data_IF_935288521537
#
_entry.id   IF_935288521537
#
_cell.length_a   1.000
_cell.length_b   1.000
_cell.length_c   1.000
_cell.angle_alpha   90.00
_cell.angle_beta   90.00
_cell.angle_gamma   90.00
#
_symmetry.space_group_name_H-M   'P 1'
#
loop_
_entity.id
_entity.type
_entity.pdbx_description
1 polymer ?
#
# COMPACT_ATOMS: atom_id res chain seq x y z
N UNK A 1 29.80 37.08 -19.28
CA UNK A 1 29.55 36.37 -17.91
C UNK A 1 27.80 35.95 -17.39
N UNK A 2 27.18 34.75 -17.94
CA UNK A 2 25.88 34.55 -17.69
C UNK A 2 25.76 34.11 -16.69
N UNK A 3 25.30 34.43 -15.33
CA UNK A 3 24.95 33.59 -13.92
C UNK A 3 23.87 32.38 -14.50
N UNK A 4 24.28 31.37 -14.20
CA UNK A 4 23.35 30.36 -13.99
C UNK A 4 22.95 30.28 -12.71
N UNK A 5 21.56 31.50 -12.28
CA UNK A 5 20.94 31.32 -11.06
C UNK A 5 19.85 30.60 -11.57
N UNK A 6 19.86 29.71 -10.38
CA UNK A 6 18.23 28.76 -10.02
C UNK A 6 17.54 28.79 -11.33
N UNK A 7 17.80 27.39 -11.48
CA UNK A 7 16.83 26.34 -11.95
C UNK A 7 15.72 25.77 -10.82
N UNK A 8 15.21 26.50 -10.08
CA UNK A 8 13.97 26.70 -9.26
C UNK A 8 13.15 25.25 -10.62
N UNK A 9 13.15 24.22 -9.96
CA UNK A 9 12.51 23.26 -10.44
C UNK A 9 11.11 24.01 -9.74
N UNK A 10 10.49 24.40 -10.71
CA UNK A 10 9.01 25.07 -10.28
C UNK A 10 7.83 24.02 -9.94
N UNK A 11 7.96 23.61 -8.34
CA UNK A 11 7.29 22.75 -7.98
C UNK A 11 5.75 22.13 -7.89
N UNK A 12 4.81 23.48 -9.03
CA UNK A 12 3.30 23.70 -9.80
C UNK A 12 2.99 21.94 -10.37
N UNK A 13 3.79 21.44 -10.68
CA UNK A 13 2.68 20.12 -11.48
C UNK A 13 3.79 19.01 -11.16
N UNK A 14 3.86 18.28 -10.05
CA UNK A 14 4.26 17.23 -9.75
C UNK A 14 3.00 16.58 -8.59
N UNK A 15 3.13 15.63 -9.34
CA UNK A 15 1.44 14.64 -8.50
C UNK A 15 2.17 14.50 -7.34
N UNK A 16 1.21 14.58 -6.55
CA UNK A 16 1.22 14.14 -4.94
C UNK A 16 0.56 12.61 -5.14
N UNK A 17 2.17 11.70 -4.51
CA UNK A 17 1.78 10.64 -4.51
C UNK A 17 1.86 10.04 -2.71
N UNK A 18 1.11 9.54 -2.27
CA UNK A 18 0.86 8.78 -1.04
C UNK A 18 1.29 7.38 -1.11
N UNK A 19 2.02 6.83 -0.12
CA UNK A 19 2.11 5.12 -0.04
C UNK A 19 1.22 5.16 1.26
N UNK A 20 0.63 4.20 1.08
CA UNK A 20 -0.01 4.28 2.67
C UNK A 20 -0.13 2.19 3.51
N UNK A 21 1.19 2.16 4.17
CA UNK A 21 0.76 0.99 4.86
C UNK A 21 -0.48 0.38 5.52
N UNK A 22 -0.89 -0.41 5.13
CA UNK A 22 -2.39 -0.97 6.10
C UNK A 22 -2.14 -2.55 6.93
N UNK A 23 -2.30 -2.42 8.34
CA UNK A 23 -2.24 -2.91 8.97
C UNK A 23 -0.37 -3.57 9.18
N UNK A 24 0.05 -4.73 9.76
CA UNK A 24 1.27 -4.92 10.68
C UNK A 24 1.96 -4.96 9.91
N UNK A 25 1.77 -5.59 8.44
CA UNK A 25 3.05 -5.82 6.89
C UNK A 25 2.84 -4.96 6.30
N UNK A 26 2.04 -3.95 6.14
CA UNK A 26 1.80 -2.71 5.62
C UNK A 26 2.38 -1.69 6.40
N UNK A 27 2.57 -1.64 7.26
CA UNK A 27 3.43 -0.61 7.92
C UNK A 27 5.11 -1.05 8.06
N UNK A 28 5.15 -2.23 8.40
CA UNK A 28 6.59 -2.90 8.09
C UNK A 28 7.27 -2.50 6.79
N UNK A 29 6.43 -2.56 5.97
CA UNK A 29 6.61 -2.14 4.19
C UNK A 29 6.95 -0.41 3.88
N UNK A 30 6.26 0.44 4.64
CA UNK A 30 6.22 1.81 5.15
C UNK A 30 7.68 1.93 5.69
N UNK A 31 8.10 2.16 6.56
CA UNK A 31 8.81 1.92 7.73
C UNK A 31 9.90 1.81 7.30
N UNK A 32 9.98 0.93 5.91
CA UNK A 32 11.27 0.22 5.31
C UNK A 32 11.14 1.31 3.86
N UNK A 33 10.57 1.73 3.62
CA UNK A 33 10.45 2.62 2.30
C UNK A 33 11.55 3.92 2.71
N UNK A 34 10.05 4.56 4.16
CA UNK A 34 10.52 5.98 4.10
C UNK A 34 11.74 6.55 4.43
N UNK A 35 12.81 5.70 4.45
CA UNK A 35 14.22 5.99 4.83
C UNK A 35 15.15 6.14 3.41
N UNK A 36 14.42 5.64 1.88
CA UNK A 36 15.41 5.21 1.16
C UNK A 36 14.86 5.72 -0.24
N UNK A 37 14.03 6.26 -0.14
CA UNK A 37 13.22 6.90 -1.41
C UNK A 37 13.54 8.60 -1.87
N UNK A 38 14.39 8.43 -3.06
CA UNK A 38 14.87 10.09 -3.61
C UNK A 38 13.75 10.94 -3.77
N UNK A 39 12.42 10.59 -4.02
CA UNK A 39 11.12 11.15 -4.45
C UNK A 39 10.08 11.92 -3.23
N UNK A 40 9.55 12.97 -3.54
CA UNK A 40 9.06 13.76 -2.80
C UNK A 40 7.45 12.86 -2.57
N UNK A 41 7.52 11.82 -1.96
CA UNK A 41 6.61 10.68 -1.79
C UNK A 41 6.13 11.02 0.19
N UNK A 42 4.40 10.95 -0.08
CA UNK A 42 4.59 10.73 1.33
C UNK A 42 3.85 9.61 2.06
N UNK A 43 4.61 8.90 3.10
CA UNK A 43 4.47 7.84 3.83
C UNK A 43 3.60 7.46 4.84
N UNK A 44 2.36 7.06 4.93
CA UNK A 44 1.33 6.95 5.69
C UNK A 44 0.79 5.24 6.38
N UNK A 45 0.70 5.11 7.28
CA UNK A 45 0.93 3.95 8.18
C UNK A 45 -0.53 4.31 8.82
N UNK A 46 -1.45 3.22 8.47
CA UNK A 46 -2.59 3.34 8.76
C UNK A 46 -3.07 1.47 9.40
N UNK A 47 -3.24 1.96 10.86
CA UNK A 47 -3.78 0.40 11.98
C UNK A 47 -5.04 0.83 12.90
N UNK A 48 -5.65 -0.35 13.02
CA UNK A 48 -6.53 -0.77 14.17
C UNK A 48 -5.61 -1.05 15.43
N UNK A 49 -4.10 -0.68 15.33
CA UNK A 49 -3.85 -1.47 16.70
C UNK A 49 -2.38 -0.04 16.93
N UNK A 50 -3.03 0.88 17.79
CA UNK A 50 -2.17 2.09 18.26
C UNK A 50 -0.58 1.63 18.25
N UNK A 51 -0.22 0.46 19.25
CA UNK A 51 0.93 0.41 19.91
C UNK A 51 2.12 0.14 18.58
N UNK A 52 1.31 -0.21 17.49
CA UNK A 52 2.04 0.06 16.34
C UNK A 52 2.60 1.06 15.41
N UNK A 53 1.51 1.60 15.43
CA UNK A 53 1.49 2.92 14.86
C UNK A 53 2.68 4.16 15.75
N UNK A 54 2.44 4.06 16.68
CA UNK A 54 3.48 4.54 18.23
C UNK A 54 5.20 4.01 17.42
N UNK A 55 5.48 3.25 17.08
CA UNK A 55 6.33 2.79 16.75
C UNK A 55 6.83 3.51 15.28
N UNK A 56 5.80 3.21 14.25
CA UNK A 56 6.38 3.52 13.10
C UNK A 56 7.05 5.27 12.56
N UNK A 57 7.60 4.82 11.54
CA UNK A 57 8.71 5.99 10.91
C UNK A 57 8.20 6.49 9.47
N UNK A 58 6.58 6.37 9.52
CA UNK A 58 6.24 6.82 8.18
C UNK A 58 5.49 8.41 8.94
N UNK A 59 5.13 9.28 7.49
CA UNK A 59 5.06 10.72 7.70
C UNK A 59 3.83 11.01 8.76
N UNK A 60 3.07 10.44 8.38
CA UNK A 60 1.66 10.18 8.70
C UNK A 60 1.04 8.91 9.40
N UNK A 61 0.89 8.64 11.02
CA UNK A 61 -0.18 7.86 11.43
C UNK A 61 -1.36 7.89 11.86
N UNK A 62 -1.97 6.78 10.86
CA UNK A 62 -3.45 6.87 11.18
C UNK A 62 -4.20 5.79 12.02
N UNK A 63 -4.28 5.86 13.51
CA UNK A 63 -5.39 4.83 14.01
C UNK A 63 -6.99 4.96 13.43
N UNK A 64 -7.25 3.83 12.97
CA UNK A 64 -8.42 3.45 12.50
C UNK A 64 -9.31 2.63 13.33
N UNK A 65 -11.14 3.04 13.43
CA UNK A 65 -11.85 2.25 14.42
C UNK A 65 -11.39 2.91 15.81
N UNK A 66 -11.19 3.82 16.15
CA UNK A 66 -10.63 3.58 17.52
C UNK A 66 -11.91 3.74 18.82
N UNK A 67 -13.27 3.74 18.54
CA UNK A 67 -13.91 3.16 19.37
C UNK A 67 -14.62 2.19 19.36
N UNK A 68 -14.05 1.31 18.01
CA UNK A 68 -14.85 0.44 18.01
C UNK A 68 -13.47 -0.90 18.46
N UNK A 69 -12.52 -0.66 18.07
CA UNK A 69 -11.20 -1.25 18.76
C UNK A 69 -10.51 -1.13 19.89
N UNK A 70 -10.67 0.25 20.43
CA UNK A 70 -9.99 0.86 21.56
C UNK A 70 -8.35 1.19 21.33
N UNK A 71 -8.23 0.64 20.33
CA UNK A 71 -6.78 0.82 19.93
C UNK A 71 -6.45 -0.51 19.61
N UNK A 72 -6.67 -1.59 20.24
CA UNK A 72 -5.71 -3.15 20.85
C UNK A 72 -5.89 -3.67 19.28
N UNK A 73 -6.52 -3.50 17.97
CA UNK A 73 -6.09 -4.02 17.03
C UNK A 73 -7.42 -4.29 16.64
N UNK A 74 -7.71 -4.89 15.53
CA UNK A 74 -8.79 -5.96 14.59
C UNK A 74 -8.85 -7.47 15.02
N UNK A 75 -8.23 -7.87 16.37
CA UNK A 75 -7.67 -9.18 16.61
C UNK A 75 -7.78 -10.46 15.39
N UNK A 76 -7.83 -10.14 14.21
CA UNK A 76 -7.04 -10.80 13.37
C UNK A 76 -8.50 -10.82 12.47
N UNK A 77 -9.47 -10.74 12.47
CA UNK A 77 -10.94 -10.39 12.17
C UNK A 77 -11.23 -9.33 11.25
N UNK A 78 -11.21 -9.56 9.84
CA UNK A 78 -11.43 -8.65 8.89
C UNK A 78 -12.80 -7.69 8.84
N UNK A 79 -13.49 -8.18 9.07
CA UNK A 79 -15.08 -7.71 9.37
C UNK A 79 -14.80 -6.67 10.42
N UNK A 80 -14.19 -6.97 11.37
CA UNK A 80 -14.15 -5.84 12.65
C UNK A 80 -12.69 -4.51 11.56
N UNK A 81 -12.11 -5.04 11.03
CA UNK A 81 -11.42 -4.22 10.31
C UNK A 81 -12.03 -3.57 8.83
N UNK A 82 -12.55 -3.64 8.58
CA UNK A 82 -13.73 -3.11 7.51
C UNK A 82 -14.09 -2.03 8.19
N UNK A 83 -14.99 -2.48 9.22
CA UNK A 83 -15.79 -1.65 9.97
C UNK A 83 -15.27 -0.37 10.45
N UNK A 84 -13.89 -0.64 11.11
CA UNK A 84 -13.19 0.21 11.83
C UNK A 84 -12.90 1.18 10.60
N UNK A 85 -12.30 1.37 9.21
CA UNK A 85 -11.92 1.78 8.11
C UNK A 85 -13.67 2.73 7.96
N UNK A 86 -14.74 1.79 8.07
CA UNK A 86 -15.96 2.62 7.68
C UNK A 86 -16.10 3.27 9.35
N UNK A 87 -15.61 3.20 10.20
CA UNK A 87 -15.61 4.55 11.58
C UNK A 87 -14.94 6.11 11.03
N UNK A 88 -13.92 5.61 10.26
CA UNK A 88 -12.69 6.90 10.30
C UNK A 88 -13.01 7.11 8.47
N UNK A 89 -14.09 6.95 8.64
CA UNK A 89 -14.27 7.48 6.79
C UNK A 89 -13.39 8.90 6.70
N UNK A 90 -13.71 9.72 7.43
CA UNK A 90 -13.82 11.55 7.09
C UNK A 90 -12.23 11.26 7.57
N UNK A 91 -11.71 11.12 8.38
CA UNK A 91 -10.25 10.88 8.56
C UNK A 91 -9.71 10.42 7.40
N UNK A 92 -10.35 9.24 7.20
CA UNK A 92 -9.44 8.95 5.52
C UNK A 92 -9.56 9.79 4.67
N UNK A 93 -10.62 9.83 4.31
CA UNK A 93 -10.64 11.26 2.95
C UNK A 93 -10.04 12.39 3.18
N UNK A 94 -10.09 13.12 4.40
CA UNK A 94 -9.10 14.63 4.74
C UNK A 94 -7.27 13.80 4.39
N UNK A 95 -7.37 12.39 4.72
CA UNK A 95 -5.97 11.92 4.69
C UNK A 95 -5.57 12.22 2.86
N UNK A 96 -6.36 11.41 2.19
CA UNK A 96 -6.29 11.08 0.54
C UNK A 96 -6.64 12.28 -0.08
N UNK A 97 -7.14 13.79 0.38
CA UNK A 97 -7.69 14.90 -0.22
C UNK A 97 -7.46 15.03 -1.56
N UNK A 98 -5.83 15.68 -1.23
CA UNK A 98 -4.59 15.70 -2.15
C UNK A 98 -3.85 15.25 -2.85
N UNK A 99 -3.75 13.77 -2.61
CA UNK A 99 -3.70 12.72 -3.57
C UNK A 99 -4.22 12.81 -4.73
N UNK A 100 -2.89 12.73 -5.94
CA UNK A 100 -3.34 12.48 -7.01
C UNK A 100 -3.29 10.86 -7.60
N UNK A 101 -2.81 10.34 -6.82
CA UNK A 101 -2.40 8.83 -6.92
C UNK A 101 -2.14 8.11 -5.54
N UNK A 102 -2.79 7.20 -5.21
CA UNK A 102 -2.46 5.90 -4.18
C UNK A 102 -1.69 5.24 -4.07
N UNK A 103 -0.81 4.34 -3.81
CA UNK A 103 -0.21 3.11 -3.13
C UNK A 103 -0.60 2.24 -2.28
N UNK A 104 -1.76 1.61 -2.34
CA UNK A 104 -2.25 0.62 -0.88
C UNK A 104 -1.05 -0.43 -0.98
N UNK A 105 -0.42 -1.05 0.39
CA UNK A 105 0.29 -1.76 1.13
C UNK A 105 -0.02 -2.70 2.06
N UNK A 106 -0.29 -4.11 2.09
CA UNK A 106 -0.93 -4.57 3.03
C UNK A 106 -0.47 -6.32 2.56
N UNK A 107 -0.29 -6.99 4.27
CA UNK A 107 -0.49 -8.46 4.08
C UNK A 107 -1.75 -8.92 4.25
N UNK A 108 -2.62 -9.49 3.14
CA UNK A 108 -3.31 -10.20 3.20
C UNK A 108 -3.33 -11.57 3.95
N UNK A 109 -4.74 -12.07 4.89
CA UNK A 109 -5.22 -13.23 5.59
C UNK A 109 -4.61 -12.84 7.14
N UNK A 110 -4.59 -11.65 7.21
CA UNK A 110 -4.60 -11.26 8.87
C UNK A 110 -5.71 -10.21 8.94
N UNK A 111 -6.68 -9.43 10.28
CA UNK A 111 -7.70 -8.21 10.23
C UNK A 111 -7.24 -7.03 9.28
N UNK A 112 -6.60 -6.40 10.05
CA UNK A 112 -6.42 -5.12 9.60
C UNK A 112 -6.43 -4.68 8.07
N UNK A 113 -5.05 -5.44 7.24
CA UNK A 113 -4.81 -5.49 6.00
C UNK A 113 -6.11 -5.72 5.10
N UNK A 114 -6.46 -7.31 5.78
CA UNK A 114 -7.48 -7.62 4.87
C UNK A 114 -8.71 -7.04 5.04
N UNK A 115 -9.09 -6.35 5.89
CA UNK A 115 -10.47 -5.95 5.61
C UNK A 115 -10.28 -4.24 5.76
N UNK A 116 -9.71 -3.90 5.81
CA UNK A 116 -9.63 -2.14 5.72
C UNK A 116 -9.09 -1.47 4.41
N UNK A 117 -7.80 -2.34 3.69
CA UNK A 117 -7.40 -2.37 2.21
C UNK A 117 -9.00 -2.42 1.19
N UNK A 118 -9.77 -3.36 1.11
CA UNK A 118 -11.06 -2.83 0.19
C UNK A 118 -11.69 -1.87 0.35
N UNK A 119 -11.82 -1.04 1.11
CA UNK A 119 -12.47 0.25 2.30
C UNK A 119 -11.80 1.32 2.01
N UNK A 120 -10.79 1.33 1.89
CA UNK A 120 -9.70 2.33 1.78
C UNK A 120 -9.91 2.84 0.10
N UNK A 121 -9.62 1.45 -0.60
CA UNK A 121 -9.88 1.21 -2.28
C UNK A 121 -10.86 2.45 -2.59
N UNK A 122 -12.37 1.59 -2.18
CA UNK A 122 -13.20 2.32 -2.77
C UNK A 122 -13.45 3.25 -2.66
N UNK A 123 -13.11 4.11 -1.26
CA UNK A 123 -12.75 5.51 -1.25
C UNK A 123 -11.97 6.04 -1.98
N UNK A 124 -10.99 5.92 -1.99
CA UNK A 124 -9.81 6.69 -2.93
C UNK A 124 -10.48 6.32 -4.40
N UNK A 125 -11.25 5.44 -4.82
CA UNK A 125 -11.34 5.49 -6.15
C UNK A 125 -13.04 6.46 -6.45
N UNK A 126 -13.98 6.28 -5.16
CA UNK A 126 -14.90 7.27 -5.10
C UNK A 126 -14.45 9.04 -5.20
N UNK A 127 -13.41 9.11 -4.59
CA UNK A 127 -12.78 10.28 -4.75
C UNK A 127 -11.75 11.16 -6.55
N UNK A 128 -11.79 9.93 -7.24
CA UNK A 128 -11.29 9.82 -8.65
C UNK A 128 -9.78 9.73 -8.15
N UNK A 129 -9.19 9.09 -7.11
CA UNK A 129 -7.89 9.31 -7.12
C UNK A 129 -7.42 7.49 -7.46
N UNK A 130 -6.80 7.62 -8.29
CA UNK A 130 -5.75 6.66 -8.91
C UNK A 130 -4.99 5.84 -7.95
N UNK A 131 -5.77 4.50 -8.02
CA UNK A 131 -5.27 3.86 -6.73
C UNK A 131 -5.15 2.29 -7.01
N UNK A 132 -3.82 1.78 -6.82
CA UNK A 132 -2.67 0.89 -7.02
C UNK A 132 -3.18 0.13 -5.66
N UNK A 133 -2.86 -1.16 -5.40
CA UNK A 133 -2.64 -1.84 -4.49
C UNK A 133 -1.71 -2.90 -4.49
N UNK A 134 -0.36 -3.06 -4.20
CA UNK A 134 0.53 -4.19 -3.85
C UNK A 134 0.79 -5.01 -2.59
N UNK A 135 -0.10 -6.13 -2.33
CA UNK A 135 -0.48 -7.08 -1.47
C UNK A 135 0.21 -8.23 -1.36
N UNK A 136 0.74 -8.54 -0.35
CA UNK A 136 1.65 -10.03 -0.01
C UNK A 136 0.32 -10.57 0.20
N UNK A 137 0.53 -12.13 0.21
CA UNK A 137 -0.45 -13.42 0.56
C UNK A 137 0.80 -14.39 1.74
N UNK A 138 -0.44 -14.93 2.44
CA UNK A 138 0.26 -15.62 3.75
C UNK A 138 1.32 -16.78 3.04
N UNK A 139 2.55 -17.03 3.75
CA UNK A 139 3.26 -18.27 3.57
C UNK A 139 2.09 -19.73 3.96
N UNK A 140 2.27 -20.97 3.25
CA UNK A 140 1.51 -21.81 3.32
C UNK A 140 1.98 -22.42 4.57
N UNK A 141 3.04 -22.23 5.63
CA UNK A 141 3.39 -22.48 6.66
C UNK A 141 2.79 -21.70 8.09
N UNK A 142 2.65 -20.44 7.74
CA UNK A 142 1.35 -19.68 8.56
C UNK A 142 -0.05 -20.46 8.94
N UNK A 143 -0.81 -20.12 8.63
CA UNK A 143 -1.87 -20.86 9.12
C UNK A 143 -3.37 -20.98 7.60
N UNK A 144 -3.86 -22.35 7.18
CA UNK A 144 -4.53 -22.54 6.30
C UNK A 144 -5.74 -21.75 6.18
N UNK A 145 -6.21 -20.93 7.40
CA UNK A 145 -7.32 -20.20 7.38
C UNK A 145 -6.44 -19.17 7.16
N UNK A 146 -5.55 -18.41 7.21
CA UNK A 146 -5.06 -16.99 6.93
C UNK A 146 -5.06 -17.09 5.10
N UNK A 147 -4.58 -18.09 4.58
CA UNK A 147 -5.02 -18.69 3.24
C UNK A 147 -6.35 -17.93 2.72
N UNK A 148 -7.03 -18.61 3.24
CA UNK A 148 -8.65 -18.16 2.52
C UNK A 148 -9.32 -17.42 2.92
N UNK A 149 -8.83 -16.11 4.16
CA UNK A 149 -9.12 -14.54 4.24
C UNK A 149 -8.60 -14.31 3.24
N UNK A 150 -7.35 -15.03 2.99
CA UNK A 150 -6.38 -13.71 1.98
C UNK A 150 -7.23 -13.77 0.79
N UNK A 151 -7.58 -14.90 0.32
CA UNK A 151 -8.11 -14.81 -1.03
C UNK A 151 -9.78 -14.23 -0.92
N UNK A 152 -10.30 -14.60 -0.25
CA UNK A 152 -11.63 -13.72 -0.12
C UNK A 152 -11.06 -11.95 0.00
N UNK A 153 -10.43 -11.50 0.69
CA UNK A 153 -9.90 -10.16 0.60
C UNK A 153 -9.50 -9.32 -0.31
N UNK A 154 -8.65 -10.76 -1.10
CA UNK A 154 -8.36 -10.40 -2.67
C UNK A 154 -9.48 -10.10 -3.45
N UNK A 155 -10.26 -10.83 -3.90
CA UNK A 155 -11.37 -10.91 -4.15
C UNK A 155 -12.43 -9.85 -3.91
N UNK A 156 -12.37 -9.45 -2.51
CA UNK A 156 -13.18 -8.14 -2.40
C UNK A 156 -12.31 -6.85 -3.04
N UNK A 157 -11.36 -6.81 -2.88
CA UNK A 157 -10.00 -5.90 -3.53
C UNK A 157 -10.21 -5.59 -4.80
N UNK A 158 -10.36 -6.50 -5.77
CA UNK A 158 -10.46 -6.73 -7.17
C UNK A 158 -11.45 -6.11 -7.51
N UNK A 159 -12.88 -5.97 -6.76
CA UNK A 159 -13.74 -4.76 -7.30
C UNK A 159 -13.88 -3.32 -7.03
N UNK A 160 -12.74 -3.15 -6.57
CA UNK A 160 -12.77 -1.56 -5.94
C UNK A 160 -11.16 -0.56 -6.13
N UNK A 161 -10.66 -1.88 -6.62
CA UNK A 161 -9.66 -0.95 -6.88
C UNK A 161 -9.02 -0.77 -8.96
N UNK A 162 -8.29 0.10 -9.04
CA UNK A 162 -7.64 0.14 -10.35
C UNK A 162 -7.10 -0.17 -10.83
N UNK A 163 -5.68 -0.91 -10.18
CA UNK A 163 -4.85 -2.10 -10.69
C UNK A 163 -4.07 -2.26 -8.76
N UNK A 164 -4.51 -3.87 -9.53
CA UNK A 164 -3.76 -4.95 -8.18
C UNK A 164 -2.73 -5.90 -9.01
N UNK A 165 -1.40 -5.48 -7.87
CA UNK A 165 -0.01 -6.32 -7.83
C UNK A 165 -0.48 -7.32 -6.77
N UNK A 166 -0.73 -8.80 -6.70
CA UNK A 166 -0.27 -9.57 -5.76
C UNK A 166 0.76 -10.55 -5.98
N UNK A 167 1.65 -10.44 -4.40
CA UNK A 167 2.82 -10.95 -4.63
C UNK A 167 2.53 -12.46 -3.16
N UNK A 168 3.35 -13.64 -4.53
CA UNK A 168 3.17 -14.88 -3.48
C UNK A 168 4.13 -14.93 -2.79
N UNK A 169 3.85 -15.52 -1.25
CA UNK A 169 5.26 -14.99 -0.57
C UNK A 169 5.79 -16.91 -0.78
N UNK A 170 4.93 -17.49 -1.03
CA UNK A 170 5.46 -19.20 -1.59
C UNK A 170 6.31 -19.32 -2.70
N UNK A 171 5.50 -18.43 -3.62
CA UNK A 171 6.56 -18.47 -4.79
C UNK A 171 7.91 -17.79 -4.74
N UNK A 172 7.94 -16.77 -3.89
CA UNK A 172 9.08 -16.02 -3.43
C UNK A 172 10.16 -17.25 -2.46
N UNK A 173 9.71 -17.95 -1.83
CA UNK A 173 10.58 -19.20 -1.18
C UNK A 173 11.08 -20.26 -2.23
N UNK A 174 10.29 -20.41 -3.39
CA UNK A 174 10.58 -21.77 -4.11
C UNK A 174 11.57 -21.47 -4.87
N UNK A 175 11.77 -19.71 -5.08
CA UNK A 175 12.84 -19.19 -6.17
C UNK A 175 14.43 -18.81 -5.39
N UNK A 176 14.04 -19.04 -3.83
CA UNK A 176 15.35 -18.73 -2.97
C UNK A 176 15.25 -19.97 -2.31
N UNK A 177 16.21 -21.02 -2.55
CA UNK A 177 16.76 -22.23 -1.53
C UNK A 177 17.77 -21.94 -0.88
N UNK A 178 18.16 -20.84 -0.67
CA UNK A 178 18.93 -20.07 0.45
C UNK A 178 18.66 -19.75 1.85
N UNK A 179 16.76 -19.99 2.16
CA UNK A 179 16.39 -18.99 2.91
C UNK A 179 15.84 -20.22 4.10
N UNK A 180 16.68 -20.05 5.49
CA UNK A 180 16.85 -21.17 6.16
C UNK A 180 16.01 -20.45 7.13
N UNK A 181 15.15 -19.66 7.80
CA UNK A 181 14.87 -18.90 8.44
C UNK A 181 13.58 -18.19 8.09
N UNK A 182 12.41 -17.91 8.97
CA UNK A 182 11.12 -17.69 9.25
C UNK A 182 11.50 -16.22 9.43
N UNK A 183 12.13 -15.42 9.70
CA UNK A 183 12.87 -14.16 9.53
C UNK A 183 13.43 -13.58 8.42
N UNK A 184 13.80 -14.37 7.76
CA UNK A 184 14.46 -14.37 6.35
C UNK A 184 13.41 -14.20 4.89
N UNK A 185 12.61 -15.26 5.31
CA UNK A 185 11.35 -14.99 4.41
C UNK A 185 10.55 -13.77 4.26
N UNK A 186 10.15 -13.38 5.93
CA UNK A 186 9.59 -12.12 5.85
C UNK A 186 10.13 -10.76 5.32
N UNK A 187 11.81 -10.90 5.81
CA UNK A 187 12.78 -10.01 5.03
C UNK A 187 12.51 -9.80 3.87
N UNK A 188 12.15 -10.73 2.85
CA UNK A 188 12.32 -10.97 1.31
C UNK A 188 11.23 -11.05 1.21
N UNK A 189 10.03 -11.06 1.71
CA UNK A 189 8.58 -10.70 1.11
C UNK A 189 8.52 -8.91 1.12
N UNK A 190 9.00 -8.23 2.39
CA UNK A 190 8.88 -6.98 2.47
C UNK A 190 10.40 -6.00 1.43
N UNK A 191 10.73 -6.59 1.00
CA UNK A 191 12.26 -6.38 0.00
C UNK A 191 11.57 -6.22 -1.27
N UNK A 192 10.54 -7.34 -1.95
CA UNK A 192 9.99 -7.47 -3.06
C UNK A 192 8.93 -6.34 -2.81
N UNK A 193 8.22 -6.32 -2.11
CA UNK A 193 7.11 -5.29 -1.62
C UNK A 193 7.77 -3.94 -1.82
N UNK A 194 9.09 -3.72 -1.43
CA UNK A 194 9.53 -2.64 -1.62
C UNK A 194 9.75 -2.06 -3.06
N UNK A 195 10.46 -3.42 -3.95
CA UNK A 195 10.87 -2.98 -5.34
C UNK A 195 9.58 -3.22 -5.53
N UNK A 196 8.56 -3.53 -5.96
CA UNK A 196 7.02 -3.59 -6.81
C UNK A 196 6.94 -1.80 -6.02
N UNK A 197 7.08 -1.13 -5.17
CA UNK A 197 6.61 -0.10 -5.25
C UNK A 197 7.51 0.99 -5.50
N UNK A 198 8.73 1.34 -5.22
CA UNK A 198 10.24 1.64 -5.89
C UNK A 198 9.78 1.40 -7.38
N UNK A 199 9.55 0.66 -7.98
CA UNK A 199 9.27 0.34 -9.60
C UNK A 199 7.75 1.09 -10.28
N UNK A 200 7.28 1.53 -9.23
CA UNK A 200 6.13 2.00 -9.63
C UNK A 200 6.19 3.41 -9.85
N UNK A 201 6.64 4.26 -8.21
CA UNK A 201 7.41 5.04 -8.14
C UNK A 201 8.15 5.70 -9.26
N UNK A 202 9.02 4.93 -9.23
CA UNK A 202 10.14 5.24 -10.47
C UNK A 202 9.52 5.77 -12.04
N UNK A 203 8.34 4.63 -12.38
CA UNK A 203 7.56 5.00 -14.29
C UNK A 203 7.19 6.65 -13.70
N UNK A 204 6.63 6.84 -12.40
CA UNK A 204 5.57 7.93 -12.13
C UNK A 204 6.62 9.40 -12.25
N UNK A 205 8.14 9.27 -11.76
CA UNK A 205 8.79 10.38 -11.34
C UNK A 205 9.75 10.81 -12.57
N UNK A 206 10.32 9.14 -12.50
CA UNK A 206 11.12 9.27 -14.02
C UNK A 206 10.47 8.79 -15.18
N UNK A 207 10.14 9.94 -15.75
CA UNK A 207 9.42 9.60 -17.41
C UNK A 207 11.21 9.61 -18.18
N UNK A 208 11.40 8.66 -18.34
CA UNK A 208 12.38 8.50 -19.51
C UNK A 208 11.71 9.35 -21.03
N UNK A 209 12.94 8.41 -21.89
CA UNK A 209 12.96 8.52 -23.39
C UNK A 209 11.25 8.94 -23.81
N UNK A 210 10.39 8.63 -22.85
CA UNK A 210 8.97 8.68 -23.59
C UNK A 210 8.56 9.24 -22.49
N UNK A 211 8.03 10.74 -23.25
CA UNK A 211 7.32 11.12 -21.92
C UNK A 211 5.50 10.59 -21.78
N UNK A 212 5.15 9.89 -20.67
CA UNK A 212 4.73 9.31 -20.34
C UNK A 212 3.63 10.55 -19.47
N UNK A 213 2.70 11.36 -19.70
CA UNK A 213 2.12 11.84 -18.91
C UNK A 213 0.91 11.13 -17.79
N UNK A 214 1.09 12.06 -16.83
CA UNK A 214 0.19 11.26 -15.50
C UNK A 214 -1.08 10.82 -15.91
N UNK A 215 -1.50 11.42 -16.89
CA UNK A 215 -2.83 11.33 -17.48
C UNK A 215 -2.84 9.96 -18.46
N UNK A 216 -1.96 9.81 -19.34
CA UNK A 216 -1.31 8.74 -19.79
C UNK A 216 -1.67 7.57 -18.95
N UNK A 217 -0.87 7.39 -17.41
CA UNK A 217 -0.35 6.58 -16.82
C UNK A 217 -2.18 6.35 -16.45
N UNK A 218 -2.74 7.38 -15.43
CA UNK A 218 -4.35 7.09 -15.17
C UNK A 218 -4.82 6.42 -16.50
N UNK A 219 -4.59 6.55 -17.77
CA UNK A 219 -5.54 5.56 -18.95
C UNK A 219 -5.05 5.05 -18.95
N UNK A 220 -3.78 4.08 -18.20
CA UNK A 220 -3.48 3.05 -18.66
C UNK A 220 -3.43 1.91 -17.47
N UNK A 221 -3.75 2.63 -16.60
CA UNK A 221 -3.57 2.00 -15.25
C UNK A 221 -5.21 1.94 -14.48
N UNK A 222 -5.76 2.99 -15.14
CA UNK A 222 -7.08 2.79 -14.55
C UNK A 222 -7.91 2.12 -15.02
N UNK A 223 -9.45 2.19 -14.81
CA UNK A 223 -10.58 1.64 -15.36
C UNK A 223 -10.59 0.22 -16.41
N UNK A 224 -9.12 -0.60 -16.06
CA UNK A 224 -9.46 -1.56 -16.73
C UNK A 224 -9.24 -3.37 -15.80
N UNK A 225 -10.15 -3.17 -15.06
CA UNK A 225 -10.47 -4.29 -13.67
C UNK A 225 -10.33 -5.61 -13.94
N UNK A 226 -9.05 -6.11 -14.65
CA UNK A 226 -8.87 -7.12 -14.94
C UNK A 226 -7.50 -7.53 -15.01
N UNK A 227 -6.76 -6.75 -14.20
CA UNK A 227 -4.96 -6.93 -14.10
C UNK A 227 -4.37 -7.31 -12.78
N UNK A 228 -4.95 -8.45 -13.00
CA UNK A 228 -4.66 -9.55 -11.81
C UNK A 228 -2.63 -10.05 -12.25
N UNK A 229 -1.73 -9.25 -11.90
CA UNK A 229 -0.44 -9.65 -12.02
C UNK A 229 -0.44 -10.84 -10.96
N UNK A 230 0.09 -12.04 -10.92
CA UNK A 230 0.72 -12.63 -9.26
C UNK A 230 1.88 -12.96 -9.95
N UNK A 231 3.19 -12.49 -9.56
CA UNK A 231 4.30 -12.78 -9.14
C UNK A 231 4.93 -14.05 -8.45
#
# INVERSE_FOLDING_TARGET
MLEITDLKYASSNMPVIKVIGVGGCGNNAVNRLSHETPFPIQFVAINTDQMVLDKSNADICLTIGKKLTNGFGAGGNPEIAYAAAEESTDEIKELVNDANMVILTAGMGGGTGTGAVPYISKTCKDMGILTIAVVTTPFNFENPNRTNIANAGIENLEKCIDTLLVISNDKLLSCNEKIVTMSAAFSLADSVLKNAIDTITNIVFNCGTVNLDFNDLKTVLGDKGDRKSVV
#
